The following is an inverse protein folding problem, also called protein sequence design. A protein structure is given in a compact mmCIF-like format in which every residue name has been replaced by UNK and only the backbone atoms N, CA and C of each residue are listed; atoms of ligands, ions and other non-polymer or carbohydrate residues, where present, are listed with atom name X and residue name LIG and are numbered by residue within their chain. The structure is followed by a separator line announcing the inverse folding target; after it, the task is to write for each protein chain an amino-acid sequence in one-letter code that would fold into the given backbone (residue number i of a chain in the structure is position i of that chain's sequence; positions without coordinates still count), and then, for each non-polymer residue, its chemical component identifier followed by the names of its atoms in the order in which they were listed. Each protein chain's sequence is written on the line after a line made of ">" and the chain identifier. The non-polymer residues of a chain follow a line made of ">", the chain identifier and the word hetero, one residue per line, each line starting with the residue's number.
data_IF_747794402420
#
_entry.id   IF_747794402420
#
_cell.length_a   1.000
_cell.length_b   1.000
_cell.length_c   1.000
_cell.angle_alpha   90.00
_cell.angle_beta   90.00
_cell.angle_gamma   90.00
#
_symmetry.space_group_name_H-M   'P 1'
#
loop_
_entity.id
_entity.type
_entity.pdbx_description
1 polymer ?
#
# COMPACT_ATOMS: atom_id res chain seq x y z
N UNK A 1 7.70 4.49 -20.12
CA UNK A 1 7.26 3.78 -19.31
C UNK A 1 6.39 2.66 -19.13
N UNK A 2 6.51 1.23 -18.70
CA UNK A 2 6.30 0.39 -18.79
C UNK A 2 5.84 -0.01 -17.38
N UNK A 3 4.70 -0.68 -17.28
CA UNK A 3 3.79 -0.94 -16.04
C UNK A 3 3.69 -2.35 -16.63
N UNK A 4 4.57 -3.42 -15.04
CA UNK A 4 3.66 -5.08 -15.37
C UNK A 4 2.62 -4.91 -14.51
N UNK A 5 1.95 -5.49 -14.92
CA UNK A 5 0.92 -5.98 -14.50
C UNK A 5 0.52 -7.92 -14.36
N UNK A 6 0.55 -8.02 -12.83
CA UNK A 6 0.05 -9.24 -12.93
C UNK A 6 -1.41 -9.81 -13.45
N UNK A 7 -1.62 -10.65 -14.15
CA UNK A 7 -2.77 -10.85 -15.28
C UNK A 7 -3.04 -12.13 -14.73
N UNK A 8 -2.79 -12.72 -13.78
CA UNK A 8 -2.99 -13.99 -13.11
C UNK A 8 -3.84 -14.06 -11.70
N UNK A 9 -3.53 -12.55 -11.44
CA UNK A 9 -3.31 -12.29 -9.87
C UNK A 9 -4.99 -11.84 -9.44
N UNK A 10 -5.56 -12.71 -8.40
CA UNK A 10 -7.01 -12.18 -8.07
C UNK A 10 -8.02 -12.77 -7.87
N UNK A 11 -9.02 -12.43 -7.80
CA UNK A 11 -10.37 -13.60 -7.45
C UNK A 11 -10.89 -13.96 -8.75
N UNK A 12 -11.19 -12.66 -8.99
CA UNK A 12 -11.66 -11.80 -10.36
C UNK A 12 -11.50 -12.85 -11.53
N UNK A 13 -11.83 -13.04 -12.46
CA UNK A 13 -11.67 -13.50 -13.84
C UNK A 13 -10.81 -12.59 -14.74
N UNK A 14 -9.97 -13.35 -15.40
CA UNK A 14 -8.60 -12.72 -16.05
C UNK A 14 -9.17 -11.52 -16.99
N UNK A 15 -10.33 -11.46 -17.64
CA UNK A 15 -10.74 -10.27 -18.34
C UNK A 15 -10.30 -9.25 -17.53
N UNK A 16 -11.04 -9.16 -15.98
CA UNK A 16 -10.61 -7.83 -15.35
C UNK A 16 -9.66 -7.16 -15.27
N UNK A 17 -8.22 -7.78 -15.29
CA UNK A 17 -7.07 -7.36 -15.25
C UNK A 17 -6.72 -6.79 -16.72
N UNK A 18 -7.60 -7.10 -17.77
CA UNK A 18 -6.98 -7.53 -19.23
C UNK A 18 -7.71 -5.94 -19.31
N UNK A 19 -9.02 -5.99 -19.42
CA UNK A 19 -9.75 -4.81 -18.88
C UNK A 19 -9.16 -3.64 -18.49
N UNK A 20 -9.02 -3.62 -17.65
CA UNK A 20 -8.24 -2.04 -16.57
C UNK A 20 -6.86 -2.18 -17.14
N UNK A 21 -5.81 -3.10 -17.60
CA UNK A 21 -5.30 -2.53 -18.73
C UNK A 21 -5.26 -1.87 -19.77
N UNK A 22 -6.09 -2.05 -20.77
CA UNK A 22 -6.56 -1.71 -21.57
C UNK A 22 -7.47 -0.01 -21.28
N UNK A 23 -7.81 -0.25 -20.27
CA UNK A 23 -8.41 1.29 -20.19
C UNK A 23 -7.17 2.10 -19.83
N UNK A 24 -6.34 1.61 -18.89
CA UNK A 24 -4.51 2.06 -18.55
C UNK A 24 -4.16 3.20 -19.76
N UNK A 25 -4.42 1.89 -21.02
CA UNK A 25 -3.48 2.65 -22.55
C UNK A 25 -4.23 3.89 -22.61
N UNK A 26 -5.59 3.16 -22.67
CA UNK A 26 -6.26 3.99 -24.05
C UNK A 26 -6.81 5.73 -23.00
N UNK A 27 -6.81 5.72 -21.78
CA UNK A 27 -7.28 6.86 -20.91
C UNK A 27 -5.67 7.90 -20.53
N UNK A 28 -5.04 6.29 -20.09
CA UNK A 28 -3.46 7.38 -19.70
C UNK A 28 -2.53 7.29 -20.62
N UNK A 29 -2.01 6.35 -21.64
CA UNK A 29 -1.31 6.63 -22.50
C UNK A 29 -0.11 5.78 -22.09
N UNK A 30 -0.07 5.13 -21.31
CA UNK A 30 0.77 3.72 -20.48
C UNK A 30 0.92 3.06 -21.63
N UNK A 31 1.89 2.22 -21.12
CA UNK A 31 2.82 1.19 -21.95
C UNK A 31 2.67 0.21 -20.70
N UNK A 32 1.73 -1.12 -21.54
CA UNK A 32 1.78 -1.91 -20.40
C UNK A 32 1.87 -3.49 -20.87
N UNK A 33 2.60 -3.94 -19.46
CA UNK A 33 3.33 -5.91 -19.81
C UNK A 33 2.07 -6.11 -19.10
N UNK A 34 1.34 -7.34 -19.29
CA UNK A 34 0.35 -8.02 -19.12
C UNK A 34 1.20 -9.38 -18.92
N UNK A 35 1.65 -10.01 -17.65
CA UNK A 35 2.71 -11.14 -17.39
C UNK A 35 1.17 -12.60 -17.01
N UNK A 36 1.17 -13.48 -17.87
CA UNK A 36 0.36 -14.52 -17.64
C UNK A 36 0.37 -15.78 -18.54
N UNK A 37 -0.26 -16.72 -18.60
CA UNK A 37 -0.85 -17.44 -19.60
C UNK A 37 -1.02 -17.12 -20.80
N UNK A 38 -0.24 -16.79 -21.70
CA UNK A 38 -0.03 -16.13 -23.20
C UNK A 38 -1.02 -16.25 -23.94
N UNK A 39 -1.51 -17.73 -23.94
CA UNK A 39 -2.69 -17.89 -24.92
C UNK A 39 -4.20 -17.51 -24.39
N UNK A 40 -4.27 -17.39 -22.92
CA UNK A 40 -5.49 -17.32 -22.64
C UNK A 40 -5.69 -15.58 -22.43
N UNK A 41 -4.46 -15.13 -22.16
CA UNK A 41 -4.14 -13.43 -22.39
C UNK A 41 -4.92 -13.20 -23.81
N UNK A 42 -4.24 -13.83 -24.34
CA UNK A 42 -4.41 -13.42 -26.39
C UNK A 42 -6.10 -14.02 -26.81
N UNK A 43 -6.70 -15.12 -26.35
CA UNK A 43 -7.86 -15.01 -25.94
C UNK A 43 -8.76 -14.19 -26.14
N UNK A 44 -8.40 -13.72 -24.96
CA UNK A 44 -9.47 -12.18 -23.93
C UNK A 44 -9.20 -11.03 -25.22
N UNK A 45 -7.38 -10.89 -25.52
CA UNK A 45 -7.63 -9.83 -26.16
C UNK A 45 -8.28 -9.84 -27.43
N UNK A 46 -8.48 -10.74 -28.19
CA UNK A 46 -9.46 -10.80 -29.67
C UNK A 46 -10.63 -9.74 -29.71
N UNK A 47 -11.17 -9.67 -28.31
CA UNK A 47 -12.18 -9.30 -28.62
C UNK A 47 -12.62 -7.66 -28.08
N UNK A 48 -11.35 -7.25 -27.92
CA UNK A 48 -10.81 -5.82 -27.83
C UNK A 48 -10.19 -5.11 -28.85
N UNK A 49 -10.43 -3.90 -29.20
CA UNK A 49 -9.52 -2.83 -29.79
C UNK A 49 -8.36 -1.78 -29.17
N UNK A 50 -7.28 -1.95 -29.15
CA UNK A 50 -6.58 -1.60 -28.25
C UNK A 50 -5.13 -1.24 -29.19
N UNK A 51 -4.25 0.04 -28.68
CA UNK A 51 -3.08 0.26 -29.71
C UNK A 51 -2.08 -0.83 -28.74
N UNK A 52 -1.49 -1.67 -30.18
CA UNK A 52 -0.70 -2.74 -29.95
C UNK A 52 0.85 -2.33 -29.62
N UNK A 53 1.23 -0.98 -29.57
CA UNK A 53 2.79 -0.51 -29.70
C UNK A 53 2.55 -0.31 -28.19
N UNK A 54 1.71 -0.46 -27.12
CA UNK A 54 1.16 -0.31 -25.90
C UNK A 54 1.31 -1.12 -25.04
N UNK A 55 0.99 -2.59 -25.47
CA UNK A 55 0.41 -3.58 -24.82
C UNK A 55 1.87 -4.87 -25.43
N UNK A 56 2.54 -4.93 -24.28
CA UNK A 56 2.92 -6.53 -24.13
C UNK A 56 2.59 -7.68 -23.48
N UNK A 57 2.96 -8.84 -23.78
CA UNK A 57 2.44 -10.07 -23.25
C UNK A 57 4.20 -10.75 -22.73
N UNK A 58 4.29 -11.17 -21.25
CA UNK A 58 5.03 -11.85 -21.03
C UNK A 58 4.45 -13.19 -20.52
N UNK A 59 4.85 -14.27 -21.13
CA UNK A 59 4.43 -15.83 -20.58
C UNK A 59 4.51 -16.32 -19.08
N UNK A 60 4.21 -16.53 -17.93
CA UNK A 60 3.93 -17.19 -17.19
C UNK A 60 3.50 -18.47 -17.34
N UNK A 61 3.78 -19.85 -16.45
CA UNK A 61 3.38 -21.03 -16.89
C UNK A 61 2.25 -21.36 -15.18
N UNK A 62 2.89 -20.53 -14.38
CA UNK A 62 2.25 -20.68 -12.69
C UNK A 62 1.98 -19.23 -12.18
N UNK A 63 0.67 -19.86 -11.47
CA UNK A 63 -0.25 -19.35 -10.54
C UNK A 63 -0.18 -19.14 -8.77
N UNK A 64 0.50 -18.11 -8.56
CA UNK A 64 -0.03 -18.51 -7.28
C UNK A 64 -1.43 -18.30 -6.67
N UNK A 65 -2.08 -18.98 -6.25
CA UNK A 65 -3.25 -19.13 -5.15
C UNK A 65 -3.44 -17.89 -4.14
N UNK A 66 -4.15 -17.35 -4.10
CA UNK A 66 -4.79 -16.37 -2.72
C UNK A 66 -4.65 -16.97 -1.01
N UNK A 67 -4.86 -18.44 -1.59
CA UNK A 67 -4.78 -18.90 0.03
C UNK A 67 -2.91 -20.39 0.16
N UNK A 68 -2.48 -19.71 -0.32
CA UNK A 68 -0.92 -20.52 -0.96
C UNK A 68 0.28 -19.76 0.08
N UNK A 69 0.85 -20.31 0.54
CA UNK A 69 1.96 -20.03 1.59
C UNK A 69 2.72 -19.09 0.63
N UNK A 70 3.17 -17.91 1.42
CA UNK A 70 4.49 -16.93 0.60
C UNK A 70 5.75 -17.79 0.45
N UNK A 71 5.89 -18.11 1.54
CA UNK A 71 7.54 -19.28 1.66
C UNK A 71 7.13 -20.46 0.45
N UNK A 72 6.27 -20.82 0.28
CA UNK A 72 6.24 -22.40 -0.52
C UNK A 72 5.39 -21.57 -1.62
N UNK A 73 5.10 -20.74 -2.21
CA UNK A 73 4.87 -19.72 -3.64
C UNK A 73 6.36 -19.33 -4.36
N UNK A 74 7.12 -18.18 -3.25
CA UNK A 74 8.61 -18.02 -3.56
C UNK A 74 9.79 -19.05 -3.77
N UNK A 75 9.54 -19.95 -3.35
CA UNK A 75 10.33 -21.48 -3.43
C UNK A 75 10.19 -22.07 -4.37
N UNK A 76 8.72 -22.41 -4.86
CA UNK A 76 8.56 -23.51 -5.61
C UNK A 76 8.49 -22.82 -6.92
N UNK A 77 7.81 -21.77 -7.02
CA UNK A 77 6.86 -21.29 -8.11
C UNK A 77 7.64 -20.03 -8.65
N UNK A 78 8.80 -20.25 -9.47
CA UNK A 78 9.62 -19.41 -9.93
C UNK A 78 9.56 -19.22 -11.47
N UNK A 79 8.23 -19.32 -12.00
CA UNK A 79 7.97 -18.90 -13.51
C UNK A 79 6.35 -18.27 -12.75
N UNK A 80 5.92 -17.95 -11.77
CA UNK A 80 4.90 -17.75 -11.49
C UNK A 80 4.87 -15.98 -11.93
N UNK A 81 2.94 -15.68 -12.22
CA UNK A 81 3.00 -14.48 -13.10
C UNK A 81 3.71 -12.92 -12.24
N UNK A 82 3.41 -13.49 -10.55
CA UNK A 82 4.24 -12.24 -9.56
C UNK A 82 5.88 -12.30 -9.70
N UNK A 83 6.08 -13.49 -10.04
CA UNK A 83 7.86 -13.67 -9.36
C UNK A 83 8.42 -13.06 -11.22
N UNK A 84 7.65 -13.35 -12.25
CA UNK A 84 8.12 -12.93 -13.32
C UNK A 84 8.02 -11.37 -13.62
N UNK A 85 6.63 -10.85 -13.01
CA UNK A 85 6.29 -9.26 -13.29
C UNK A 85 7.43 -8.44 -12.10
N UNK A 86 7.93 -9.45 -11.06
CA UNK A 86 9.13 -8.64 -10.28
C UNK A 86 10.50 -8.66 -10.79
N UNK A 87 10.83 -9.57 -11.58
CA UNK A 87 11.55 -9.77 -12.18
C UNK A 87 12.15 -8.53 -13.40
N UNK A 88 10.90 -8.13 -14.24
CA UNK A 88 10.83 -7.16 -15.22
C UNK A 88 11.80 -6.25 -14.64
N UNK A 89 11.34 -5.46 -13.27
CA UNK A 89 11.85 -4.39 -12.89
C UNK A 89 13.70 -4.52 -12.69
N UNK A 90 13.83 -5.66 -11.96
CA UNK A 90 15.43 -5.84 -12.42
C UNK A 90 15.95 -5.42 -13.50
N UNK A 91 15.01 -5.78 -14.51
CA UNK A 91 16.05 -6.19 -15.75
C UNK A 91 15.65 -5.15 -16.66
N UNK A 92 15.01 -3.78 -15.93
CA UNK A 92 14.78 -2.12 -16.69
C UNK A 92 13.70 -2.86 -17.73
N UNK A 93 12.76 -3.82 -17.72
CA UNK A 93 11.82 -3.71 -19.14
C UNK A 93 10.35 -3.48 -18.36
N UNK A 94 10.53 -3.41 -17.22
CA UNK A 94 9.45 -3.09 -16.24
C UNK A 94 9.98 -1.50 -14.88
N UNK A 95 9.27 -0.30 -14.98
CA UNK A 95 9.52 0.88 -14.26
C UNK A 95 8.55 0.47 -12.77
N UNK A 96 7.37 -0.34 -13.10
CA UNK A 96 6.75 -0.86 -11.73
C UNK A 96 5.63 -1.97 -11.99
N UNK A 97 5.28 -2.49 -10.82
CA UNK A 97 4.21 -3.72 -11.16
C UNK A 97 3.45 -3.37 -10.40
N UNK A 98 1.81 -3.68 -10.83
CA UNK A 98 0.61 -3.99 -10.04
C UNK A 98 0.38 -5.94 -10.15
N UNK A 99 -0.24 -5.88 -8.89
CA UNK A 99 -0.73 -7.14 -8.92
C UNK A 99 -1.80 -6.95 -8.04
N UNK A 100 -3.09 -7.85 -8.50
CA UNK A 100 -3.80 -8.09 -7.23
C UNK A 100 -3.88 -10.12 -6.40
N UNK A 101 -2.73 -10.65 -6.91
CA UNK A 101 -2.92 -11.37 -6.38
C UNK A 101 -2.51 -11.84 -5.07
N UNK A 102 -1.91 -12.77 -4.69
CA UNK A 102 -1.42 -12.79 -2.68
C UNK A 102 -0.82 -12.17 -2.18
N UNK A 103 -1.32 -11.18 -1.58
CA UNK A 103 -0.57 -9.98 -0.77
C UNK A 103 0.96 -10.35 -0.23
N UNK A 104 0.75 -11.66 0.34
CA UNK A 104 2.20 -12.09 1.60
C UNK A 104 3.05 -12.56 0.22
N UNK A 105 2.82 -13.16 -0.74
CA UNK A 105 3.33 -13.69 -1.77
C UNK A 105 3.98 -12.56 -2.62
N UNK A 106 3.11 -11.69 -3.17
CA UNK A 106 4.14 -10.36 -3.35
C UNK A 106 4.74 -9.66 -2.82
N UNK A 107 4.59 -9.60 -1.50
CA UNK A 107 5.45 -8.94 -0.76
C UNK A 107 6.74 -9.67 -0.70
N UNK A 108 6.72 -11.34 -0.30
CA UNK A 108 7.57 -11.78 -0.02
C UNK A 108 8.46 -11.83 -1.55
N UNK A 109 8.05 -11.76 -2.69
CA UNK A 109 8.52 -12.21 -4.21
C UNK A 109 9.57 -10.68 -3.87
N UNK A 110 8.81 -9.37 -3.59
CA UNK A 110 9.56 -8.12 -4.13
C UNK A 110 10.70 -7.53 -2.84
N UNK A 111 10.32 -8.38 -1.94
CA UNK A 111 11.52 -8.19 -0.64
C UNK A 111 12.84 -9.18 -1.06
N UNK A 112 12.52 -10.33 -1.81
CA UNK A 112 13.34 -11.18 -2.06
C UNK A 112 14.33 -10.67 -3.05
N UNK A 113 13.27 -10.42 -4.60
CA UNK A 113 14.12 -10.40 -5.61
C UNK A 113 14.74 -8.83 -5.74
N UNK A 114 14.15 -7.87 -5.53
CA UNK A 114 14.47 -6.02 -5.15
C UNK A 114 14.99 -5.73 -4.29
N UNK A 115 15.10 -6.58 -3.43
CA UNK A 115 15.85 -6.18 -1.71
C UNK A 115 15.32 -4.81 -1.20
N UNK A 116 15.72 -4.28 -0.02
CA UNK A 116 15.36 -3.32 0.81
C UNK A 116 16.23 -2.10 -0.02
N UNK A 117 15.44 -1.09 -0.25
CA UNK A 117 16.29 0.05 -0.18
C UNK A 117 17.18 0.91 1.00
N UNK A 118 18.67 0.67 0.75
CA UNK A 118 19.50 0.96 1.79
C UNK A 118 19.33 1.51 3.04
N UNK A 119 19.34 1.42 4.01
CA UNK A 119 19.33 1.73 5.46
C UNK A 119 17.72 1.11 6.46
N UNK A 120 17.03 0.45 4.78
CA UNK A 120 15.36 0.27 5.76
C UNK A 120 15.80 -1.35 5.60
N UNK A 121 15.01 -1.73 7.06
CA UNK A 121 15.16 -3.03 7.82
C UNK A 121 13.49 -3.91 7.26
N UNK A 122 12.86 -3.22 7.07
CA UNK A 122 11.49 -3.82 6.61
C UNK A 122 10.57 -2.73 5.78
N UNK A 123 10.23 -3.45 5.04
CA UNK A 123 9.42 -2.55 4.20
C UNK A 123 7.83 -2.85 4.61
N UNK A 124 6.65 -1.95 4.01
CA UNK A 124 5.94 -1.45 4.73
C UNK A 124 4.86 -1.11 3.79
N UNK A 125 3.33 -1.24 3.57
CA UNK A 125 2.26 -1.62 3.09
C UNK A 125 1.87 0.10 3.61
N UNK A 126 1.85 0.75 2.46
CA UNK A 126 0.76 2.24 2.76
C UNK A 126 -0.44 2.44 1.90
N UNK A 127 -1.71 3.05 2.96
CA UNK A 127 -2.59 3.16 1.99
C UNK A 127 -3.15 4.68 2.77
N UNK A 128 -4.25 5.64 1.43
CA UNK A 128 -4.47 6.43 1.67
C UNK A 128 -5.88 6.34 2.06
N UNK A 129 -5.78 7.03 3.59
CA UNK A 129 -7.12 6.52 4.28
C UNK A 129 -7.90 8.15 4.15
N UNK A 130 -9.45 8.31 3.77
CA UNK A 130 -10.62 9.57 3.95
C UNK A 130 -10.21 10.12 5.41
N UNK A 131 -10.55 11.82 5.53
CA UNK A 131 -10.52 12.58 6.56
C UNK A 131 -12.05 13.44 6.69
N UNK A 132 -12.40 13.91 7.49
CA UNK A 132 -13.44 14.70 7.49
C UNK A 132 -13.42 16.07 6.59
N UNK A 133 -11.96 16.47 6.21
CA UNK A 133 -11.26 17.50 5.91
C UNK A 133 -11.17 17.15 4.16
N UNK A 134 -12.59 17.62 3.41
CA UNK A 134 -12.74 17.67 2.07
C UNK A 134 -11.30 17.72 1.57
N UNK A 135 -10.95 16.64 0.55
CA UNK A 135 -9.62 17.30 -0.10
C UNK A 135 -8.38 16.34 0.78
N UNK A 136 -8.33 16.30 2.09
CA UNK A 136 -7.33 16.11 2.94
C UNK A 136 -6.94 14.58 3.64
N UNK A 137 -6.96 13.44 2.31
CA UNK A 137 -6.52 12.25 2.88
C UNK A 137 -5.45 12.14 3.56
N UNK A 138 -5.30 11.31 4.36
CA UNK A 138 -3.96 11.13 4.82
C UNK A 138 -3.33 9.30 4.97
N UNK A 139 -2.21 9.31 4.83
CA UNK A 139 -1.21 8.21 4.98
C UNK A 139 -1.08 7.49 6.41
N UNK A 140 -1.46 6.23 6.03
CA UNK A 140 -1.55 4.89 7.18
C UNK A 140 -0.67 3.89 6.68
N UNK A 141 0.20 3.78 7.52
CA UNK A 141 1.07 3.06 7.21
C UNK A 141 1.85 2.34 8.67
N UNK A 142 2.19 0.87 8.72
CA UNK A 142 1.82 -0.25 8.07
C UNK A 142 0.55 -0.96 8.53
N UNK A 143 -0.10 -1.11 6.78
CA UNK A 143 -1.77 -1.94 7.23
C UNK A 143 -1.55 -3.28 6.63
N UNK A 144 -0.48 -3.72 7.21
CA UNK A 144 0.06 -5.71 7.35
C UNK A 144 0.71 -6.05 6.74
N UNK A 145 1.93 -5.50 6.48
CA UNK A 145 3.24 -6.03 6.18
C UNK A 145 4.08 -6.89 7.29
N UNK A 146 4.36 -6.15 8.52
CA UNK A 146 4.43 -6.61 9.75
C UNK A 146 4.29 -6.35 10.85
N UNK A 147 4.18 -7.32 11.40
CA UNK A 147 3.07 -7.48 12.61
C UNK A 147 3.78 -7.25 14.11
N UNK A 148 5.08 -7.68 14.69
CA UNK A 148 5.71 -7.20 15.24
C UNK A 148 6.90 -6.30 14.88
N UNK A 149 6.58 -4.88 15.08
CA UNK A 149 7.55 -4.25 15.01
C UNK A 149 8.76 -3.36 16.17
N UNK A 150 9.73 -3.39 16.21
CA UNK A 150 11.05 -2.92 17.16
C UNK A 150 10.87 -1.46 16.22
N UNK A 151 11.40 -0.11 17.44
CA UNK A 151 11.13 0.92 17.42
C UNK A 151 11.60 1.36 15.81
N UNK A 152 12.87 1.18 15.86
CA UNK A 152 13.45 0.87 14.29
C UNK A 152 12.44 0.84 13.22
N UNK A 153 12.10 0.00 12.92
CA UNK A 153 10.88 -0.10 12.03
C UNK A 153 9.77 0.90 11.98
N UNK A 154 9.24 1.08 13.07
CA UNK A 154 8.03 2.24 13.13
C UNK A 154 9.17 3.69 12.64
N UNK A 155 10.14 3.51 13.15
CA UNK A 155 11.00 5.11 12.88
C UNK A 155 11.13 5.28 11.35
N UNK A 156 11.38 4.10 10.41
CA UNK A 156 11.69 3.80 8.84
C UNK A 156 10.57 4.03 8.54
N UNK A 157 9.48 3.14 8.84
CA UNK A 157 7.84 3.72 8.33
C UNK A 157 7.72 5.35 8.50
N UNK A 158 7.67 5.45 9.46
CA UNK A 158 7.81 7.32 9.60
C UNK A 158 8.58 8.25 7.85
N UNK A 159 9.49 7.43 7.71
CA UNK A 159 10.25 8.37 6.75
C UNK A 159 9.82 7.72 5.66
N UNK A 160 9.36 6.42 5.31
CA UNK A 160 8.59 5.72 4.24
C UNK A 160 7.61 6.76 4.00
N UNK A 161 6.66 6.96 5.08
CA UNK A 161 5.17 7.68 4.89
C UNK A 161 5.05 8.77 4.72
N UNK A 162 6.37 9.88 4.97
CA UNK A 162 6.58 11.50 4.85
C UNK A 162 7.13 11.20 3.12
N UNK A 163 7.54 10.53 2.58
CA UNK A 163 8.04 10.50 1.18
C UNK A 163 7.19 10.21 0.40
N UNK A 164 6.36 8.98 0.68
CA UNK A 164 4.82 8.87 0.02
C UNK A 164 3.60 9.93 -0.21
N UNK A 165 3.71 10.55 1.26
CA UNK A 165 2.94 11.78 1.32
C UNK A 165 3.52 13.14 0.60
N UNK A 166 4.61 13.36 0.49
CA UNK A 166 5.29 14.37 -0.73
C UNK A 166 5.19 13.65 -1.93
N UNK A 167 4.75 12.45 -2.78
CA UNK A 167 4.42 12.00 -3.55
C UNK A 167 3.04 11.73 -3.78
N UNK A 168 2.27 11.48 -3.23
CA UNK A 168 0.89 11.23 -3.72
C UNK A 168 0.10 12.50 -2.80
N UNK A 169 0.86 13.09 -1.74
CA UNK A 169 -0.55 14.17 -1.62
C UNK A 169 0.33 15.35 -1.94
N UNK A 170 1.71 15.79 -2.27
CA UNK A 170 1.93 16.65 -2.97
C UNK A 170 2.27 18.26 -1.71
N UNK A 171 2.56 17.04 -0.70
CA UNK A 171 2.91 18.21 0.45
C UNK A 171 3.98 18.16 0.49
N UNK A 172 4.68 19.34 0.89
CA UNK A 172 6.34 19.89 1.35
C UNK A 172 7.21 19.52 2.47
N UNK A 173 5.59 19.27 3.64
CA UNK A 173 6.37 18.89 5.18
C UNK A 173 5.12 18.46 5.52
N UNK A 174 4.72 16.97 5.26
CA UNK A 174 3.58 16.50 5.86
C UNK A 174 4.07 16.37 7.54
N UNK A 175 2.43 16.08 7.54
CA UNK A 175 2.60 16.02 9.70
C UNK A 175 2.16 14.31 9.96
N UNK A 176 3.75 14.14 11.10
CA UNK A 176 4.38 12.67 10.79
C UNK A 176 3.16 12.32 12.28
N UNK A 177 2.55 11.73 12.32
CA UNK A 177 1.98 11.11 13.88
C UNK A 177 2.48 9.41 14.30
N UNK A 178 1.98 9.19 15.51
CA UNK A 178 2.27 7.86 16.07
C UNK A 178 1.30 7.40 16.32
N UNK A 179 0.43 6.42 16.23
CA UNK A 179 -0.54 5.75 16.45
C UNK A 179 -0.91 5.20 17.84
N UNK A 180 -1.54 5.78 18.50
CA UNK A 180 -1.47 5.13 20.11
C UNK A 180 -2.96 5.28 20.74
N UNK A 181 -2.70 4.53 22.10
CA UNK A 181 -3.49 4.70 22.64
C UNK A 181 -4.17 6.05 23.52
N UNK A 182 -3.30 7.53 23.65
CA UNK A 182 -3.41 8.57 23.93
C UNK A 182 -2.59 9.23 23.07
N UNK A 183 -3.16 10.73 23.41
CA UNK A 183 -1.85 11.35 22.81
C UNK A 183 -0.66 12.27 23.58
N UNK A 184 -0.46 11.69 24.76
CA UNK A 184 0.23 12.13 25.74
C UNK A 184 1.51 11.44 25.70
N UNK A 185 3.07 11.94 25.62
CA UNK A 185 4.05 11.48 25.25
C UNK A 185 4.30 10.36 25.76
N UNK A 186 4.16 10.08 27.60
CA UNK A 186 4.01 8.93 27.97
C UNK A 186 3.08 7.58 27.72
N UNK A 187 2.42 7.94 26.64
CA UNK A 187 1.84 6.52 26.29
C UNK A 187 2.11 5.51 25.74
N UNK A 188 1.48 4.32 25.78
CA UNK A 188 1.15 2.94 24.41
C UNK A 188 2.85 2.49 25.62
N UNK A 189 3.18 1.13 25.11
CA UNK A 189 4.13 0.13 25.28
C UNK A 189 5.28 0.81 25.07
N UNK A 190 6.24 -0.20 25.48
CA UNK A 190 7.57 0.21 25.18
C UNK A 190 8.15 0.84 24.07
N UNK A 191 7.54 -0.37 23.08
CA UNK A 191 8.15 -0.09 22.27
C UNK A 191 7.85 1.56 20.86
N UNK A 192 6.54 2.18 21.16
CA UNK A 192 6.16 3.17 20.94
C UNK A 192 6.65 4.34 21.72
N UNK A 193 7.39 3.70 22.78
CA UNK A 193 7.64 5.10 23.84
C UNK A 193 9.09 5.37 23.00
N UNK A 194 9.45 4.58 22.79
CA UNK A 194 11.24 4.28 22.30
C UNK A 194 11.13 5.07 20.59
N UNK A 195 9.79 4.54 20.41
CA UNK A 195 9.80 5.52 18.82
C UNK A 195 9.64 6.66 18.46
N UNK A 196 8.70 7.23 19.62
CA UNK A 196 8.22 8.68 19.91
C UNK A 196 9.73 9.31 20.26
N UNK A 197 10.44 8.99 20.69
CA UNK A 197 12.00 9.45 20.86
C UNK A 197 12.68 9.79 20.29
N UNK A 198 12.66 8.11 19.32
CA UNK A 198 13.40 8.92 17.87
C UNK A 198 12.68 9.98 16.81
N UNK A 199 11.45 9.51 17.10
CA UNK A 199 10.77 10.41 15.59
C UNK A 199 11.06 12.41 16.67
N UNK A 200 11.22 12.50 17.55
CA UNK A 200 11.63 13.55 18.24
C UNK A 200 12.80 14.35 17.96
N UNK A 201 14.13 13.44 17.25
CA UNK A 201 15.31 13.60 17.35
C UNK A 201 15.69 13.42 15.63
N UNK A 202 14.15 13.12 14.35
CA UNK A 202 14.57 13.40 13.50
C UNK A 202 14.40 14.41 12.67
N UNK A 203 14.31 14.70 11.69
CA UNK A 203 14.08 15.49 10.69
C UNK A 203 12.70 15.73 10.23
N UNK A 204 12.19 14.64 10.35
CA UNK A 204 10.47 14.99 10.43
C UNK A 204 9.67 15.91 11.07
N UNK A 205 8.49 16.65 10.26
CA UNK A 205 7.67 17.20 11.07
C UNK A 205 6.78 16.50 11.82
N UNK A 206 7.53 15.73 13.27
CA UNK A 206 6.53 15.02 13.81
C UNK A 206 5.57 15.67 14.64
N UNK A 207 4.41 15.44 14.52
CA UNK A 207 3.51 16.15 15.82
C UNK A 207 3.20 15.32 17.02
N UNK A 208 3.69 13.87 17.31
CA UNK A 208 3.50 13.13 18.43
C UNK A 208 2.19 12.13 18.23
N UNK A 209 2.06 12.12 19.08
CA UNK A 209 0.88 10.72 19.63
C UNK A 209 -0.39 10.80 18.67
N UNK A 210 -1.44 10.29 18.26
CA UNK A 210 -2.77 10.18 17.60
C UNK A 210 -3.71 9.05 18.16
N UNK A 211 -4.84 9.70 18.99
CA UNK A 211 -5.46 8.22 18.64
C UNK A 211 -6.94 7.99 17.57
N UNK A 212 -6.84 6.80 17.63
CA UNK A 212 -7.92 6.31 16.46
C UNK A 212 -8.83 7.20 16.00
N UNK A 213 -9.66 7.45 17.09
CA UNK A 213 -10.59 8.40 17.17
C UNK A 213 -10.35 9.67 16.36
N UNK A 214 -9.66 10.42 16.50
CA UNK A 214 -9.02 11.59 16.16
C UNK A 214 -8.51 11.55 14.89
N UNK A 215 -7.46 10.11 13.99
CA UNK A 215 -6.96 10.16 12.79
C UNK A 215 -8.01 11.06 11.86
N UNK A 216 -8.93 10.70 11.69
CA UNK A 216 -10.29 11.07 10.69
C UNK A 216 -10.24 12.81 10.95
N UNK A 217 -10.30 12.68 12.26
CA UNK A 217 -10.57 14.65 12.46
C UNK A 217 -9.75 15.34 12.40
N UNK A 218 -8.16 15.22 12.75
CA UNK A 218 -7.27 15.95 13.42
C UNK A 218 -6.61 16.24 11.64
N UNK A 219 -6.11 17.28 11.67
CA UNK A 219 -5.00 17.38 10.16
C UNK A 219 -3.75 16.98 10.65
N UNK A 220 -3.76 15.91 10.15
CA UNK A 220 -2.52 14.72 10.35
C UNK A 220 -2.37 14.39 8.61
N UNK A 221 -1.13 14.09 8.11
CA UNK A 221 -1.24 13.67 6.68
C UNK A 221 -0.38 12.48 6.79
N UNK A 222 0.40 11.63 7.21
CA UNK A 222 1.10 10.49 8.28
C UNK A 222 1.02 10.09 9.20
N UNK A 223 -0.08 8.66 9.26
CA UNK A 223 0.13 8.28 10.75
C UNK A 223 0.37 6.58 10.27
N UNK A 224 1.44 6.37 11.46
CA UNK A 224 2.36 5.14 11.69
C UNK A 224 2.17 4.01 12.66
N UNK A 225 2.03 2.84 12.07
CA UNK A 225 1.20 1.70 13.27
C UNK A 225 2.33 0.61 13.02
N UNK A 226 2.36 0.07 13.59
CA UNK A 226 2.52 -1.44 13.48
C UNK A 226 1.48 -2.24 12.12
N UNK A 227 1.79 -2.90 11.75
CA UNK A 227 1.21 -4.01 10.69
C UNK A 227 -0.62 -4.78 11.05
N UNK A 228 0.10 -4.98 12.41
CA UNK A 228 -1.44 -6.02 13.10
C UNK A 228 -2.29 -4.63 13.06
N UNK A 229 -1.93 -3.62 13.94
CA UNK A 229 -2.56 -2.28 14.43
C UNK A 229 -3.35 -1.82 13.40
N UNK A 230 -2.49 -1.41 12.26
CA UNK A 230 -2.85 -0.84 10.92
C UNK A 230 -3.61 -1.50 10.39
N UNK A 231 -3.49 -2.84 10.16
CA UNK A 231 -4.93 -4.01 9.76
C UNK A 231 -6.24 -3.63 9.88
N UNK A 232 -6.02 -3.92 11.60
CA UNK A 232 -7.14 -3.94 12.29
C UNK A 232 -8.06 -2.69 12.09
N UNK A 233 -6.96 -1.34 11.99
CA UNK A 233 -7.53 -0.12 11.98
C UNK A 233 -8.40 0.30 10.93
N UNK A 234 -7.87 -0.37 9.56
CA UNK A 234 -8.35 -0.18 8.60
C UNK A 234 -9.66 -1.20 7.67
N UNK A 235 -9.36 -2.17 8.28
CA UNK A 235 -10.85 -3.75 8.45
C UNK A 235 -12.09 -2.72 9.21
N UNK A 236 -11.85 -2.26 10.45
CA UNK A 236 -12.83 -1.36 11.10
C UNK A 236 -13.29 -0.33 10.39
N UNK A 237 -12.57 0.79 9.34
CA UNK A 237 -13.16 1.64 9.11
C UNK A 237 -13.85 0.93 7.62
N UNK A 238 -13.45 -0.11 7.20
CA UNK A 238 -13.98 -0.56 6.13
C UNK A 238 -15.26 -1.26 6.41
N UNK A 239 -15.45 -2.11 7.40
CA UNK A 239 -16.56 -2.79 7.78
C UNK A 239 -17.53 -2.01 8.65
N UNK A 240 -17.08 -0.68 9.42
CA UNK A 240 -17.79 0.85 9.49
C UNK A 240 -18.93 1.31 8.79
N UNK A 241 -17.87 1.61 7.65
CA UNK A 241 -18.58 2.27 6.34
C UNK A 241 -19.48 1.09 5.52
N UNK A 242 -18.88 -0.19 5.88
CA UNK A 242 -20.10 -1.17 4.81
C UNK A 242 -21.28 -1.43 5.91
N UNK A 243 -21.13 -1.21 7.05
CA UNK A 243 -22.56 -1.50 8.05
C UNK A 243 -23.05 -0.13 8.24
N UNK A 244 -22.50 1.26 7.80
CA UNK A 244 -23.21 2.18 7.77
C UNK A 244 -24.47 2.54 6.49
N UNK A 245 -23.40 2.23 5.49
CA UNK A 245 -24.36 1.94 4.10
C UNK A 245 -25.06 0.84 3.96
N UNK A 246 -24.96 -0.10 4.43
CA UNK A 246 -26.17 -1.01 4.53
C UNK A 246 -27.79 -0.72 5.46
N UNK A 247 -27.20 -0.18 6.63
CA UNK A 247 -28.34 0.13 7.43
C UNK A 247 -28.93 1.24 6.72
N UNK A 248 -28.38 1.92 5.74
CA UNK A 248 -28.63 3.20 4.97
C UNK A 248 -29.92 3.24 4.24
N UNK A 249 -29.17 1.89 3.16
CA UNK A 249 -29.93 1.43 2.35
C UNK A 249 -31.30 0.75 2.68
N UNK A 250 -31.44 -0.14 4.02
CA UNK A 250 -32.56 -0.75 4.71
C UNK A 250 -33.40 0.60 4.83
N UNK A 251 -33.12 1.77 5.40
CA UNK A 251 -34.24 2.61 6.16
C UNK A 251 -34.93 3.29 4.81
N UNK A 252 -33.65 3.41 4.02
CA UNK A 252 -34.43 4.23 2.40
C UNK A 252 -35.27 3.35 1.81
N UNK A 253 -35.56 2.04 1.47
CA UNK A 253 -36.10 0.92 1.31
C UNK A 253 -37.43 0.81 1.65
N UNK A 254 -37.46 1.44 3.06
CA UNK A 254 -38.46 1.09 3.98
C UNK A 254 -39.93 2.04 3.86
N UNK A 255 -39.71 3.31 2.97
CA UNK A 255 -40.60 3.61 2.80
C UNK A 255 -40.76 4.48 1.69
N UNK A 256 -41.95 5.27 0.82
CA UNK A 256 -42.10 5.81 -0.56
C UNK A 256 -41.50 6.75 -0.82
N UNK A 257 -41.39 7.82 0.63
CA UNK A 257 -41.12 9.15 0.99
C UNK A 257 -39.47 9.09 0.68
N UNK A 258 -38.71 8.26 1.64
CA UNK A 258 -37.65 8.02 1.98
C UNK A 258 -36.52 7.65 0.64
N UNK A 259 -37.09 6.78 -0.28
CA UNK A 259 -37.09 6.43 -2.03
C UNK A 259 -36.80 8.19 -2.46
N UNK A 260 -37.88 9.06 -2.47
CA UNK A 260 -37.80 10.12 -3.38
C UNK A 260 -37.16 10.80 -2.80
N UNK A 261 -37.04 11.21 -1.05
CA UNK A 261 -35.61 12.07 -0.68
C UNK A 261 -33.91 11.29 -0.91
N UNK A 262 -34.15 10.08 -0.87
CA UNK A 262 -32.56 9.92 -1.27
C UNK A 262 -32.69 9.81 -3.04
N UNK A 263 -33.79 9.89 -4.17
CA UNK A 263 -33.07 10.30 -5.39
C UNK A 263 -32.75 11.81 -5.45
N UNK A 264 -33.36 12.67 -4.44
CA UNK A 264 -33.23 14.12 -4.81
C UNK A 264 -31.74 14.08 -3.34
N UNK A 265 -31.00 13.49 -3.10
CA UNK A 265 -29.96 13.55 -2.32
C UNK A 265 -28.89 12.30 -3.20
N UNK A 266 -29.01 12.00 -4.30
CA UNK A 266 -28.57 10.79 -4.74
C UNK A 266 -27.03 11.70 -5.04
N UNK A 267 -26.82 12.98 -5.02
CA UNK A 267 -25.32 13.65 -5.64
C UNK A 267 -24.42 13.44 -4.25
N UNK A 268 -25.11 13.86 -3.36
CA UNK A 268 -24.87 14.01 -1.83
C UNK A 268 -23.98 12.71 -1.14
N UNK A 269 -24.97 11.63 -1.64
CA UNK A 269 -24.32 10.05 -1.43
C UNK A 269 -23.26 9.45 -2.52
N UNK A 270 -23.36 9.85 -3.70
CA UNK A 270 -22.61 9.44 -4.45
C UNK A 270 -21.32 10.31 -4.09
N UNK A 271 -20.57 11.10 -3.71
CA UNK A 271 -20.09 11.58 -2.76
C UNK A 271 -19.02 11.39 -1.79
N UNK A 272 -20.34 11.21 -0.79
CA UNK A 272 -19.78 10.50 0.19
C UNK A 272 -19.11 8.92 0.09
N UNK A 273 -19.92 8.46 -0.39
CA UNK A 273 -19.19 7.31 -1.39
C UNK A 273 -18.04 7.16 -1.81
N UNK A 274 -17.64 7.88 -3.05
CA UNK A 274 -16.51 8.29 -3.84
C UNK A 274 -15.48 8.59 -2.52
N UNK A 275 -15.93 9.70 -1.88
CA UNK A 275 -14.61 9.89 -0.15
C UNK A 275 -14.70 8.99 0.53
N UNK A 276 -15.60 7.95 0.58
CA UNK A 276 -15.17 6.58 1.91
C UNK A 276 -14.38 5.71 1.01
N UNK A 277 -14.26 5.44 -0.05
CA UNK A 277 -14.47 4.11 -0.89
C UNK A 277 -12.64 4.54 -1.64
N UNK A 278 -12.12 3.69 -0.53
CA UNK A 278 -10.12 3.69 -0.82
C UNK A 278 -10.13 2.93 -1.83
N UNK A 279 -11.11 2.12 -2.44
CA UNK A 279 -10.59 1.44 -4.01
C UNK A 279 -10.35 2.68 -5.04
N UNK A 280 -10.94 3.57 -4.72
CA UNK A 280 -10.95 4.72 -5.92
C UNK A 280 -8.94 5.49 -5.71
N UNK A 281 -8.32 5.21 -4.66
CA UNK A 281 -6.80 5.13 -4.60
C UNK A 281 -5.75 4.17 -5.38
N UNK A 282 -6.63 3.05 -5.84
CA UNK A 282 -6.13 2.12 -6.76
C UNK A 282 -4.67 1.54 -6.30
N UNK A 283 -5.16 0.35 -4.97
CA UNK A 283 -4.12 -0.01 -4.48
C UNK A 283 -2.78 0.71 -3.26
N UNK A 284 -2.19 -0.16 -2.78
CA UNK A 284 -1.32 -0.25 -1.33
C UNK A 284 -0.18 -0.27 -2.10
N UNK A 285 0.58 0.86 -2.16
CA UNK A 285 2.02 0.28 -2.44
C UNK A 285 3.08 -0.08 -1.06
N UNK A 286 3.85 -1.16 -2.04
CA UNK A 286 4.98 -1.49 -0.73
C UNK A 286 6.17 -0.84 -0.65
N UNK A 287 6.13 -0.15 0.31
CA UNK A 287 7.40 1.19 0.44
C UNK A 287 8.57 0.79 0.69
N UNK A 288 9.61 0.41 0.63
CA UNK A 288 10.65 0.29 1.24
C UNK A 288 12.10 -0.59 0.40
N UNK A 289 11.18 -1.15 -1.11
CA UNK A 289 12.09 -1.77 -1.68
C UNK A 289 12.76 -1.18 -2.80
N UNK A 290 13.80 -1.91 -3.39
CA UNK A 290 14.05 -0.89 -4.48
C UNK A 290 13.30 -1.05 -5.64
N UNK A 291 12.21 -0.81 -5.81
CA UNK A 291 11.27 -0.99 -6.74
C UNK A 291 9.65 -0.02 -6.41
N UNK A 292 9.18 -0.02 -7.35
CA UNK A 292 7.59 0.71 -7.17
C UNK A 292 6.58 -0.97 -7.60
N UNK A 293 6.27 -1.42 -6.23
CA UNK A 293 5.22 -2.80 -6.60
C UNK A 293 3.56 -1.83 -5.39
N UNK A 294 3.02 -1.77 -6.16
CA UNK A 294 1.30 -1.65 -6.32
C UNK A 294 0.44 -3.22 -5.64
N UNK A 295 0.26 -3.19 -4.21
CA UNK A 295 -0.80 -4.40 -4.08
C UNK A 295 -2.06 -4.05 -4.17
N UNK A 296 -3.11 -4.67 -5.09
CA UNK A 296 -4.55 -4.58 -5.29
C UNK A 296 -4.78 -5.71 -4.26
N UNK A 297 -6.12 -5.62 -3.63
CA UNK A 297 -7.32 -6.37 -2.82
C UNK A 297 -7.65 -7.63 -4.02
N UNK A 298 -7.54 -9.09 -3.98
CA UNK A 298 -7.95 -9.87 -4.63
C UNK A 298 -9.33 -9.46 -5.17
N UNK A 299 -10.23 -8.78 -4.81
CA UNK A 299 -11.50 -8.62 -5.11
C UNK A 299 -11.55 -7.52 -6.39
N UNK A 300 -10.36 -7.15 -6.21
CA UNK A 300 -9.97 -5.64 -7.07
C UNK A 300 -11.06 -5.28 -8.18
N UNK A 301 -11.68 -4.50 -9.00
CA UNK A 301 -12.56 -4.61 -9.95
C UNK A 301 -11.43 -3.49 -10.88
N UNK A 302 -12.23 -3.74 -12.35
CA UNK A 302 -11.36 -3.12 -13.41
C UNK A 302 -11.06 -1.49 -13.48
N UNK A 303 -11.83 -0.50 -12.61
CA UNK A 303 -11.39 0.50 -12.68
C UNK A 303 -10.41 0.93 -11.18
N UNK A 304 -10.30 -0.04 -10.11
CA UNK A 304 -9.49 -0.32 -9.02
C UNK A 304 -8.01 -0.39 -9.47
N UNK A 305 -8.07 -1.84 -10.38
CA UNK A 305 -6.64 -1.97 -11.22
C UNK A 305 -5.91 -0.68 -11.98
N UNK A 306 -7.37 -0.03 -12.86
CA UNK A 306 -6.86 1.26 -13.35
C UNK A 306 -5.85 1.92 -13.33
N UNK A 307 -6.95 2.39 -12.09
CA UNK A 307 -6.50 3.19 -10.91
C UNK A 307 -4.79 2.85 -10.14
N UNK A 308 -4.89 2.04 -9.84
CA UNK A 308 -3.49 0.96 -9.46
C UNK A 308 -3.12 1.49 -10.31
N UNK A 309 -2.63 1.14 -11.82
CA UNK A 309 -1.35 1.63 -12.51
C UNK A 309 -1.52 2.99 -12.60
N UNK A 310 -2.28 3.84 -12.94
CA UNK A 310 -2.24 5.40 -12.84
C UNK A 310 -0.98 5.54 -11.37
N UNK A 311 -1.19 5.32 -10.47
CA UNK A 311 -0.85 5.31 -8.86
C UNK A 311 0.82 4.51 -9.31
N UNK A 312 1.21 3.57 -9.76
CA UNK A 312 2.43 2.85 -9.98
C UNK A 312 2.70 4.38 -11.11
N UNK A 313 2.61 4.48 -11.88
CA UNK A 313 2.59 5.60 -13.09
C UNK A 313 3.51 6.58 -12.45
N UNK A 314 2.51 7.42 -11.46
CA UNK A 314 2.56 8.50 -10.59
C UNK A 314 4.03 8.56 -9.29
N UNK A 315 3.83 7.16 -8.63
CA UNK A 315 5.47 6.86 -7.93
C UNK A 315 6.54 7.19 -8.60
N UNK A 316 6.59 6.64 -10.15
CA UNK A 316 7.67 6.20 -10.85
C UNK A 316 7.84 7.81 -11.27
N UNK A 317 7.25 8.49 -12.13
CA UNK A 317 7.33 9.79 -12.36
C UNK A 317 7.72 10.61 -11.06
N UNK A 318 7.50 10.32 -9.88
CA UNK A 318 7.27 11.25 -8.98
C UNK A 318 8.90 10.75 -7.85
N UNK A 319 9.52 9.60 -8.91
CA UNK A 319 11.47 9.01 -7.86
C UNK A 319 10.39 9.12 -6.57
N UNK A 320 9.40 7.91 -5.67
CA UNK A 320 9.35 7.83 -4.73
C UNK A 320 10.38 7.02 -4.16
N UNK A 321 11.06 5.97 -4.91
CA UNK A 321 12.61 5.47 -4.06
C UNK A 321 13.60 6.51 -4.11
N UNK A 322 13.84 7.42 -4.62
CA UNK A 322 15.11 8.35 -4.60
C UNK A 322 14.54 9.26 -3.37
N UNK A 323 13.10 9.54 -3.24
CA UNK A 323 12.77 10.46 -1.73
C UNK A 323 12.82 9.36 -0.40
N UNK A 324 12.34 8.14 -0.73
CA UNK A 324 12.88 7.27 0.72
C UNK A 324 14.54 7.41 0.55
N UNK A 325 15.16 7.11 -0.17
CA UNK A 325 16.31 7.00 0.39
C UNK A 325 16.99 8.48 0.62
N UNK A 326 16.56 9.71 0.37
CA UNK A 326 16.89 10.97 0.83
C UNK A 326 16.23 11.03 2.15
N UNK A 327 14.99 10.79 2.73
CA UNK A 327 14.28 11.04 3.75
C UNK A 327 15.47 9.57 4.98
N UNK A 328 15.97 9.00 4.59
CA UNK A 328 17.18 7.98 5.39
C UNK A 328 18.12 8.43 5.55
N UNK A 329 18.81 8.89 4.19
CA UNK A 329 19.98 9.56 4.36
C UNK A 329 20.41 10.72 4.89
N UNK A 330 19.23 11.66 5.49
CA UNK A 330 18.98 12.48 6.17
C UNK A 330 19.00 12.44 7.73
N UNK A 331 18.09 11.37 8.05
CA UNK A 331 17.96 10.66 9.25
C UNK A 331 19.32 9.23 10.01
N UNK A 332 20.63 9.25 8.80
CA UNK A 332 21.54 8.00 9.46
C UNK A 332 21.73 8.29 10.86
N UNK A 333 21.72 9.04 11.00
CA UNK A 333 22.39 9.18 12.71
C UNK A 333 21.61 9.12 13.80
N UNK A 334 19.82 9.04 13.49
CA UNK A 334 19.07 8.36 14.24
C UNK A 334 19.17 6.78 14.52
N UNK A 335 18.84 6.39 12.81
CA UNK A 335 19.37 5.11 12.85
C UNK A 335 20.35 4.64 13.18
N UNK A 336 21.66 4.57 13.37
CA UNK A 336 22.84 4.32 13.69
C UNK A 336 22.83 4.44 15.12
N UNK A 337 21.93 4.77 15.66
CA UNK A 337 22.11 5.00 17.36
C UNK A 337 20.63 3.99 17.59
N UNK A 338 19.59 4.07 17.04
CA UNK A 338 18.43 3.04 17.47
C UNK A 338 19.44 1.55 16.97
N UNK A 339 19.79 1.73 16.13
CA UNK A 339 20.64 -0.02 16.10
C UNK A 339 21.86 -0.16 16.86
N UNK A 340 22.51 0.74 17.51
CA UNK A 340 23.49 0.65 19.03
C UNK A 340 22.67 0.40 20.13
N UNK A 341 21.39 0.71 20.31
CA UNK A 341 20.67 0.49 21.41
C UNK A 341 19.83 -0.66 21.53
N UNK A 342 19.52 -0.87 20.35
CA UNK A 342 18.87 -2.20 20.15
C UNK A 342 19.76 -3.63 20.17
N UNK A 343 21.02 -3.32 20.08
CA UNK A 343 21.68 -4.37 20.39
C UNK A 343 22.40 -4.53 21.76
N UNK A 344 22.46 -3.79 22.37
CA UNK A 344 22.70 -3.68 23.57
C UNK A 344 21.70 -4.18 24.87
N UNK A 345 20.71 -3.94 24.54
CA UNK A 345 19.28 -4.71 24.92
C UNK A 345 19.10 -6.27 24.82
N UNK A 346 19.59 -6.67 23.44
CA UNK A 346 19.65 -8.07 23.42
C UNK A 346 20.72 -8.68 24.37
N UNK A 347 21.90 -7.94 24.03
CA UNK A 347 23.01 -8.58 24.87
C UNK A 347 22.85 -8.58 26.14
N UNK A 348 22.06 -7.60 27.36
CA UNK A 348 21.37 -7.74 28.29
C UNK A 348 20.76 -8.82 28.46
N UNK A 349 19.94 -9.21 27.91
CA UNK A 349 18.75 -10.47 27.56
C UNK A 349 19.62 -11.78 27.75
N UNK A 350 20.67 -12.15 27.03
CA UNK A 350 21.35 -12.84 26.81
C UNK A 350 22.83 -12.99 27.52
N UNK A 351 22.55 -12.63 28.94
CA UNK A 351 23.41 -12.43 29.57
C UNK A 351 24.83 -13.84 29.18
N UNK A 352 26.05 -13.51 30.34
CA UNK A 352 26.87 -14.74 29.81
C UNK A 352 26.72 -16.00 30.18
N UNK A 353 26.82 -16.99 29.15
CA UNK A 353 26.50 -18.35 29.98
C UNK A 353 27.78 -18.53 30.40
N UNK A 354 27.52 -19.20 31.67
CA UNK A 354 28.56 -19.61 32.23
C UNK A 354 29.17 -20.74 31.31
N UNK A 355 30.46 -20.30 31.42
CA UNK A 355 31.77 -21.49 30.90
C UNK A 355 31.07 -22.75 32.57
#
# INVERSE_FOLDING_TARGET
>A
MAIAVDAMGGDNPLTVQIEAALQAISELGTEVVLIGAEDQIKEVLKQHRFDQNKLRIVNSTETVEMNESPTTALRQKKNSSIKVAVDLLTTGEADAVVSAGNTGATMATAKFVLKSVEGIERPAIATLMPSIHRNHPFVLLDIGANTDCKPLYLFQFALMGDAYARTSLHLDNPRVALLNNGEEEGKGYMQLKETYDLLKQSTLNFTGNIEGKSMFKDIVDVVVCDGFIGNIALKVAEGTFDFVSSVLREEVDNTLLAKIGYQAMRGPFRALRQRADYSEVGGAPLLGVNGIVIICHGSSRVHTIRNAIKHAQECTEQKLNEKISLEVSENLDVINQAKKTGRKSVMMLVGPAMC
#
